data_IF_707800277838
#
_entry.id   IF_707800277838
#
_cell.length_a   1.000
_cell.length_b   1.000
_cell.length_c   1.000
_cell.angle_alpha   90.00
_cell.angle_beta   90.00
_cell.angle_gamma   90.00
#
_symmetry.space_group_name_H-M   'P 1'
#
loop_
_entity.id
_entity.type
_entity.pdbx_description
1 polymer ?
#
# COMPACT_ATOMS: atom_id res chain seq x y z
N UNK A 1 12.87 -47.33 -30.33
CA UNK A 1 12.39 -45.46 -30.37
C UNK A 1 13.33 -44.91 -29.25
N UNK A 2 14.13 -43.87 -29.05
CA UNK A 2 14.07 -43.18 -27.91
C UNK A 2 13.25 -42.29 -27.65
N UNK A 3 13.32 -42.65 -26.01
CA UNK A 3 11.98 -41.51 -25.39
C UNK A 3 12.24 -40.10 -25.75
N UNK A 4 13.31 -39.58 -26.38
CA UNK A 4 13.13 -38.03 -26.99
C UNK A 4 12.02 -38.28 -27.87
N UNK A 5 12.20 -39.41 -29.24
CA UNK A 5 11.59 -39.34 -30.58
C UNK A 5 9.84 -39.29 -30.21
N UNK A 6 9.47 -39.77 -28.83
CA UNK A 6 8.02 -39.65 -28.16
C UNK A 6 7.16 -38.27 -27.65
N UNK A 7 8.38 -37.78 -27.19
CA UNK A 7 8.24 -36.69 -26.80
C UNK A 7 7.90 -35.63 -27.81
N UNK A 8 9.20 -35.98 -28.93
CA UNK A 8 8.70 -34.66 -30.51
C UNK A 8 7.28 -35.33 -31.35
N UNK A 9 7.06 -36.39 -31.09
CA UNK A 9 6.33 -36.92 -31.20
C UNK A 9 4.90 -36.45 -30.92
N UNK A 10 5.00 -36.29 -29.36
CA UNK A 10 3.27 -35.53 -28.49
C UNK A 10 3.35 -34.19 -28.62
N UNK A 11 4.66 -33.22 -28.49
CA UNK A 11 4.76 -31.64 -28.86
C UNK A 11 4.04 -31.70 -30.15
N UNK A 12 4.18 -32.45 -31.15
CA UNK A 12 3.64 -32.37 -32.69
C UNK A 12 2.30 -31.89 -33.03
N UNK A 13 2.08 -33.24 -31.88
CA UNK A 13 0.40 -33.88 -31.96
C UNK A 13 -0.53 -32.59 -31.57
N UNK A 14 0.19 -32.31 -29.90
CA UNK A 14 -0.71 -31.08 -29.36
C UNK A 14 -0.30 -29.69 -30.14
N UNK A 15 0.66 -29.50 -31.06
CA UNK A 15 0.40 -28.13 -31.92
C UNK A 15 -0.57 -28.05 -32.68
N UNK A 16 -0.60 -29.41 -33.45
CA UNK A 16 -1.68 -29.30 -34.67
C UNK A 16 -3.14 -29.00 -33.82
N UNK A 17 -3.36 -30.04 -32.90
CA UNK A 17 -4.49 -29.60 -32.23
C UNK A 17 -4.91 -28.58 -31.57
N UNK A 18 -3.61 -27.98 -30.99
CA UNK A 18 -4.05 -26.20 -30.72
C UNK A 18 -4.54 -25.36 -32.00
N UNK A 19 -3.76 -25.82 -33.62
CA UNK A 19 -3.87 -24.77 -34.66
C UNK A 19 -5.59 -25.44 -34.88
N UNK A 20 -5.82 -26.26 -34.71
CA UNK A 20 -7.01 -27.18 -35.64
C UNK A 20 -8.28 -26.14 -34.86
N UNK A 21 -8.28 -26.06 -33.13
CA UNK A 21 -9.26 -25.20 -32.42
C UNK A 21 -9.20 -23.97 -32.85
N UNK A 22 -8.02 -23.13 -32.74
CA UNK A 22 -8.14 -21.99 -33.37
C UNK A 22 -8.79 -21.75 -34.90
N UNK A 23 -8.38 -22.40 -35.59
CA UNK A 23 -9.21 -22.37 -36.95
C UNK A 23 -10.82 -22.33 -36.68
N UNK A 24 -11.24 -23.59 -36.08
CA UNK A 24 -12.71 -23.74 -35.84
C UNK A 24 -13.40 -22.76 -35.06
N UNK A 25 -12.36 -22.00 -33.66
CA UNK A 25 -12.75 -20.62 -33.34
C UNK A 25 -12.53 -19.33 -34.53
N UNK A 26 -12.04 -18.91 -35.46
CA UNK A 26 -12.14 -18.16 -36.20
C UNK A 26 -13.01 -17.99 -37.48
N UNK A 27 -13.60 -19.42 -37.31
CA UNK A 27 -14.73 -20.04 -38.54
C UNK A 27 -15.87 -19.80 -37.63
N UNK A 28 -15.86 -20.32 -36.15
CA UNK A 28 -17.37 -19.08 -35.48
C UNK A 28 -17.59 -17.92 -35.59
N UNK A 29 -16.14 -17.24 -35.41
CA UNK A 29 -16.46 -16.00 -35.29
C UNK A 29 -17.14 -15.14 -36.80
N UNK A 30 -16.58 -15.47 -37.54
CA UNK A 30 -16.57 -15.31 -38.99
C UNK A 30 -18.81 -15.53 -39.06
N UNK A 31 -18.97 -17.01 -38.74
CA UNK A 31 -20.61 -16.92 -38.91
C UNK A 31 -21.20 -16.21 -38.27
N UNK A 32 -20.76 -15.78 -36.72
CA UNK A 32 -21.53 -14.78 -35.63
C UNK A 32 -21.68 -13.45 -36.61
N UNK A 33 -20.43 -12.91 -36.94
CA UNK A 33 -20.35 -11.54 -37.80
C UNK A 33 -21.77 -11.76 -39.12
N UNK A 34 -21.55 -12.81 -39.97
CA UNK A 34 -22.20 -13.09 -40.76
C UNK A 34 -24.42 -12.89 -40.32
N UNK A 35 -24.17 -13.56 -39.39
CA UNK A 35 -25.27 -13.28 -38.44
C UNK A 35 -25.77 -11.84 -38.37
N UNK A 36 -25.08 -11.29 -37.88
CA UNK A 36 -25.29 -10.02 -37.60
C UNK A 36 -25.74 -9.01 -38.61
N UNK A 37 -24.53 -9.02 -39.23
CA UNK A 37 -24.63 -8.42 -40.93
C UNK A 37 -25.93 -8.65 -41.34
N UNK A 38 -26.29 -10.02 -41.54
CA UNK A 38 -28.31 -9.96 -41.81
C UNK A 38 -29.37 -9.69 -41.34
N UNK A 39 -28.80 -9.72 -39.59
CA UNK A 39 -29.87 -8.93 -38.93
C UNK A 39 -29.90 -7.67 -39.06
N UNK A 40 -28.93 -6.50 -39.47
CA UNK A 40 -28.89 -5.09 -39.85
C UNK A 40 -29.11 -4.86 -41.12
N UNK A 41 -29.52 -5.92 -42.25
CA UNK A 41 -30.00 -5.78 -43.45
C UNK A 41 -31.45 -6.12 -43.44
N UNK A 42 -31.88 -7.08 -42.61
CA UNK A 42 -33.39 -7.40 -42.45
C UNK A 42 -33.95 -5.91 -41.76
N UNK A 43 -33.48 -5.77 -40.34
CA UNK A 43 -33.75 -4.29 -40.28
C UNK A 43 -34.18 -2.75 -40.82
N UNK A 44 -32.91 -2.83 -41.75
CA UNK A 44 -33.30 -1.78 -42.99
C UNK A 44 -34.32 -1.60 -43.78
N UNK A 45 -34.44 -3.08 -44.61
CA UNK A 45 -35.65 -3.68 -45.34
C UNK A 45 -37.22 -3.89 -44.88
N UNK A 46 -37.22 -3.96 -43.57
CA UNK A 46 -38.93 -3.52 -42.98
C UNK A 46 -39.61 -3.14 -43.43
N UNK A 47 -41.11 -3.18 -44.20
CA UNK A 47 -41.75 -1.91 -45.05
C UNK A 47 -42.52 -1.30 -43.19
N UNK A 48 -42.45 -0.23 -43.02
CA UNK A 48 -42.96 0.37 -42.24
C UNK A 48 -41.97 1.93 -41.26
N UNK A 49 -40.92 2.08 -41.91
CA UNK A 49 -40.34 2.82 -41.44
C UNK A 49 -40.38 4.15 -42.66
N UNK A 50 -41.46 5.26 -42.27
CA UNK A 50 -41.44 6.23 -43.20
C UNK A 50 -40.12 7.22 -42.72
N UNK A 51 -39.67 7.76 -44.00
CA UNK A 51 -38.63 8.83 -44.14
C UNK A 51 -37.08 8.43 -43.06
N UNK A 52 -36.23 8.35 -43.69
CA UNK A 52 -34.82 8.94 -42.83
C UNK A 52 -34.93 9.78 -42.01
N UNK A 53 -35.82 10.42 -41.09
CA UNK A 53 -35.44 11.78 -40.15
C UNK A 53 -34.12 11.15 -39.71
N UNK A 54 -33.02 11.65 -40.08
CA UNK A 54 -31.74 11.69 -39.02
C UNK A 54 -31.87 11.62 -37.86
N UNK A 55 -32.33 10.37 -37.02
CA UNK A 55 -32.37 9.95 -35.49
C UNK A 55 -30.72 10.36 -35.36
N UNK A 56 -30.09 11.18 -35.27
CA UNK A 56 -28.93 11.47 -34.13
C UNK A 56 -29.43 10.70 -33.38
N UNK A 57 -29.17 9.54 -33.09
CA UNK A 57 -28.46 8.83 -31.71
C UNK A 57 -27.75 9.40 -31.09
N UNK A 58 -27.69 9.95 -30.11
CA UNK A 58 -27.11 11.05 -29.57
C UNK A 58 -26.72 10.03 -28.21
N UNK A 59 -25.66 9.32 -28.16
CA UNK A 59 -24.64 8.23 -27.15
C UNK A 59 -25.66 8.76 -26.01
N UNK A 60 -26.16 7.95 -25.15
CA UNK A 60 -27.26 8.07 -24.43
C UNK A 60 -26.12 8.49 -23.59
N UNK A 61 -26.28 9.90 -22.16
CA UNK A 61 -25.31 10.28 -21.90
C UNK A 61 -24.73 9.32 -20.80
N UNK A 62 -23.58 8.85 -20.74
CA UNK A 62 -23.01 7.94 -19.65
C UNK A 62 -23.16 8.53 -18.18
N UNK A 63 -24.24 7.41 -17.63
CA UNK A 63 -24.47 7.83 -16.43
C UNK A 63 -23.09 8.49 -15.78
N UNK A 64 -22.73 9.52 -14.82
CA UNK A 64 -21.92 9.76 -14.19
C UNK A 64 -21.38 8.80 -13.44
N UNK A 65 -21.84 7.80 -12.55
CA UNK A 65 -21.60 7.18 -11.78
C UNK A 65 -20.85 6.01 -12.04
N UNK A 66 -21.02 5.79 -13.58
CA UNK A 66 -20.64 4.36 -14.22
C UNK A 66 -19.18 5.31 -15.34
N UNK A 67 -19.19 6.49 -15.83
CA UNK A 67 -18.06 7.01 -16.08
C UNK A 67 -17.07 7.27 -15.11
N UNK A 68 -17.36 7.80 -13.43
CA UNK A 68 -16.76 7.26 -12.56
C UNK A 68 -15.88 6.37 -11.81
N UNK A 69 -16.46 5.14 -12.24
CA UNK A 69 -16.23 3.87 -11.72
C UNK A 69 -15.31 3.24 -12.60
N UNK A 70 -15.45 3.56 -14.09
CA UNK A 70 -14.36 3.34 -15.02
C UNK A 70 -13.06 3.79 -14.64
N UNK A 71 -13.32 5.20 -14.80
CA UNK A 71 -11.80 5.99 -14.35
C UNK A 71 -11.16 5.53 -12.78
N UNK A 72 -12.03 5.27 -11.85
CA UNK A 72 -11.62 4.46 -10.45
C UNK A 72 -10.84 3.38 -11.10
N UNK A 73 -11.38 2.55 -11.94
CA UNK A 73 -10.79 1.21 -12.07
C UNK A 73 -9.47 1.23 -13.45
N UNK A 74 -9.51 2.35 -13.93
CA UNK A 74 -7.93 3.01 -14.85
C UNK A 74 -7.11 3.28 -13.83
N UNK A 75 -7.31 4.19 -12.62
CA UNK A 75 -6.31 4.23 -11.27
C UNK A 75 -5.78 3.26 -10.81
N UNK A 76 -6.89 2.29 -10.47
CA UNK A 76 -6.30 0.78 -10.00
C UNK A 76 -5.66 0.13 -10.24
N UNK A 77 -5.75 -0.10 -11.62
CA UNK A 77 -4.58 -0.28 -12.49
C UNK A 77 -3.43 0.03 -13.00
N UNK A 78 -3.55 1.18 -12.72
CA UNK A 78 -2.26 2.41 -13.06
C UNK A 78 -1.22 2.37 -11.70
N UNK A 79 -2.14 1.93 -10.11
CA UNK A 79 -1.60 2.28 -9.28
C UNK A 79 -0.67 0.55 -8.84
N UNK A 80 -1.38 -0.58 -9.85
CA UNK A 80 -0.62 -1.70 -9.90
C UNK A 80 0.52 -1.61 -10.82
N UNK A 81 0.21 -0.93 -11.79
CA UNK A 81 1.27 -0.88 -12.44
C UNK A 81 2.86 -0.13 -12.37
N UNK A 82 2.75 0.76 -11.16
CA UNK A 82 3.74 1.60 -10.96
C UNK A 82 4.70 1.23 -10.17
N UNK A 83 5.83 1.31 -10.77
CA UNK A 83 7.71 0.95 -9.80
C UNK A 83 7.75 1.64 -8.70
N UNK A 84 6.83 2.21 -8.25
CA UNK A 84 7.24 3.88 -7.15
C UNK A 84 6.70 3.52 -5.41
N UNK A 85 5.81 2.42 -6.02
CA UNK A 85 5.05 1.89 -4.70
C UNK A 85 4.80 0.65 -5.14
N UNK A 86 5.60 -0.34 -4.13
CA UNK A 86 5.56 -1.92 -3.92
C UNK A 86 4.09 -2.14 -2.88
N UNK A 87 3.80 -3.61 -3.35
CA UNK A 87 3.13 -4.09 -2.53
C UNK A 87 3.39 -4.23 -0.64
N UNK A 88 2.59 -3.94 0.37
CA UNK A 88 3.00 -4.16 1.39
C UNK A 88 3.24 -5.58 1.78
N UNK A 89 4.02 -5.68 2.61
CA UNK A 89 4.34 -7.03 3.00
C UNK A 89 4.35 -7.05 4.66
N UNK A 90 4.65 -6.07 5.40
CA UNK A 90 4.11 -6.60 6.96
C UNK A 90 5.45 -6.18 7.77
N UNK A 91 6.59 -7.42 7.02
CA UNK A 91 8.22 -7.32 7.71
C UNK A 91 8.80 -5.96 7.48
N UNK A 92 8.99 -5.56 6.26
CA UNK A 92 9.83 -4.75 5.19
C UNK A 92 9.93 -3.58 4.94
N UNK A 93 9.15 -2.75 5.44
CA UNK A 93 8.41 -1.42 5.39
C UNK A 93 7.36 -0.86 6.50
N UNK A 94 8.08 0.78 7.39
CA UNK A 94 6.98 1.18 8.40
C UNK A 94 5.87 1.33 7.18
N UNK A 95 4.63 0.79 8.01
CA UNK A 95 3.01 1.10 7.49
C UNK A 95 3.18 2.88 6.95
N UNK A 96 3.45 3.36 8.07
CA UNK A 96 3.39 5.04 7.96
C UNK A 96 3.87 5.23 6.35
N UNK A 97 5.22 5.06 6.37
CA UNK A 97 5.65 5.47 4.80
C UNK A 97 5.23 5.09 4.03
N UNK A 98 4.64 3.54 3.99
CA UNK A 98 4.09 3.21 2.75
C UNK A 98 2.39 4.27 2.43
N UNK A 99 1.75 4.04 4.13
CA UNK A 99 0.62 4.93 3.52
C UNK A 99 0.83 6.20 2.84
N UNK A 100 1.61 7.13 3.65
CA UNK A 100 2.50 8.26 2.84
C UNK A 100 2.59 8.09 1.77
N UNK A 101 3.29 6.96 0.60
CA UNK A 101 3.78 6.90 -0.71
C UNK A 101 2.38 6.88 -1.27
N UNK A 102 1.70 5.74 -1.01
CA UNK A 102 0.51 5.56 -1.45
C UNK A 102 -0.31 6.48 -1.65
N UNK A 103 -0.44 7.28 -0.58
CA UNK A 103 -1.26 9.08 -0.87
C UNK A 103 -0.65 9.98 -2.03
N UNK A 104 0.61 10.01 -1.72
CA UNK A 104 1.45 10.59 -2.98
C UNK A 104 1.27 10.47 -4.46
N UNK A 105 1.33 9.22 -4.61
CA UNK A 105 1.23 8.78 -5.91
C UNK A 105 -0.09 8.24 -6.64
N UNK A 106 -1.37 7.90 -5.32
CA UNK A 106 -2.37 8.21 -5.70
C UNK A 106 -3.02 9.96 -6.58
N UNK A 107 -2.47 10.60 -5.47
CA UNK A 107 -2.48 12.07 -6.12
C UNK A 107 -1.61 12.59 -7.35
N UNK A 108 -0.90 11.94 -7.66
CA UNK A 108 -0.32 11.74 -8.85
C UNK A 108 -1.05 11.27 -10.17
N UNK A 109 -1.69 10.38 -9.78
CA UNK A 109 -2.44 9.43 -10.42
C UNK A 109 -3.92 10.15 -10.64
N UNK A 110 -4.45 10.34 -9.78
CA UNK A 110 -5.93 10.70 -10.18
C UNK A 110 -5.83 12.08 -11.09
N UNK A 111 -5.23 13.04 -11.11
CA UNK A 111 -5.37 13.64 -12.59
C UNK A 111 -5.23 12.74 -13.91
N UNK A 112 -4.77 12.04 -14.01
CA UNK A 112 -3.93 11.42 -15.17
C UNK A 112 -5.35 10.47 -15.54
N UNK A 113 -5.86 10.38 -15.11
CA UNK A 113 -6.95 9.28 -15.37
C UNK A 113 -8.37 10.30 -15.48
N UNK A 114 -8.52 11.63 -15.12
CA UNK A 114 -9.36 12.63 -14.97
C UNK A 114 -10.37 12.61 -13.95
N UNK A 115 -10.11 12.76 -12.63
CA UNK A 115 -10.33 12.38 -11.19
C UNK A 115 -9.87 13.62 -10.70
N UNK A 116 -10.66 14.85 -10.56
CA UNK A 116 -10.40 16.06 -9.79
C UNK A 116 -10.93 15.70 -8.09
N UNK A 117 -11.83 15.31 -7.64
CA UNK A 117 -12.31 15.07 -7.03
C UNK A 117 -11.90 14.28 -5.61
N UNK A 118 -12.01 14.18 -4.22
CA UNK A 118 -11.39 12.88 -3.80
C UNK A 118 -12.36 11.28 -3.57
N UNK A 119 -11.45 10.79 -3.05
CA UNK A 119 -12.27 9.24 -3.10
C UNK A 119 -12.71 9.28 -2.58
N UNK A 120 -14.35 8.50 -2.18
CA UNK A 120 -15.16 7.67 -1.24
C UNK A 120 -14.05 6.58 -0.67
N UNK A 121 -14.54 6.17 0.47
CA UNK A 121 -14.49 4.85 0.98
C UNK A 121 -14.73 3.60 0.53
N UNK A 122 -15.58 3.77 -0.84
CA UNK A 122 -15.70 2.46 -1.20
C UNK A 122 -15.12 2.67 -2.57
N UNK A 123 -14.14 3.41 -2.97
CA UNK A 123 -13.52 3.60 -3.96
C UNK A 123 -11.92 3.66 -3.92
N UNK A 124 -11.56 4.12 -2.59
CA UNK A 124 -9.92 4.25 -1.91
C UNK A 124 -9.76 2.88 -1.44
N UNK A 125 -10.78 2.39 -0.53
CA UNK A 125 -10.55 1.13 0.09
C UNK A 125 -9.85 0.18 -0.70
N UNK A 126 -10.93 -0.15 -2.20
CA UNK A 126 -10.53 -1.30 -2.91
C UNK A 126 -8.86 -1.28 -3.14
N UNK A 127 -8.74 -0.13 -3.89
CA UNK A 127 -7.38 0.20 -3.93
C UNK A 127 -6.23 0.48 -3.62
N UNK A 128 -6.33 0.37 -2.50
CA UNK A 128 -5.44 0.30 -1.14
C UNK A 128 -5.19 -1.30 -0.59
N UNK A 129 -6.73 -1.66 -0.50
CA UNK A 129 -6.46 -3.48 -0.27
C UNK A 129 -5.34 -4.14 -1.47
N UNK A 130 -5.45 -3.62 -2.88
CA UNK A 130 -4.90 -4.52 -3.96
C UNK A 130 -3.44 -4.17 -3.73
N UNK A 131 -3.12 -3.30 -2.78
CA UNK A 131 -1.54 -3.02 -2.66
C UNK A 131 -0.90 -3.96 -1.32
N UNK A 132 -1.84 -4.73 -0.68
CA UNK A 132 -1.52 -5.54 0.60
C UNK A 132 -0.90 -6.61 0.05
N UNK A 133 -0.18 -7.29 0.49
CA UNK A 133 0.23 -9.17 0.49
C UNK A 133 -1.04 -9.70 1.31
N UNK A 134 -1.10 -11.32 0.47
CA UNK A 134 -1.91 -11.82 0.91
C UNK A 134 -1.95 -12.12 2.94
N UNK A 135 -0.47 -12.07 2.92
CA UNK A 135 -0.78 -12.28 4.21
C UNK A 135 -0.53 -11.05 5.88
N UNK A 136 -0.93 -9.73 5.35
CA UNK A 136 -1.51 -8.76 5.96
C UNK A 136 -2.85 -8.44 5.78
N UNK A 137 -3.26 -8.93 4.42
CA UNK A 137 -4.75 -9.44 4.24
C UNK A 137 -5.26 -9.95 5.29
N UNK A 138 -4.66 -11.32 5.23
CA UNK A 138 -5.32 -12.34 6.10
C UNK A 138 -5.29 -11.73 7.94
N UNK A 139 -4.19 -11.36 8.01
CA UNK A 139 -3.97 -10.74 9.36
C UNK A 139 -4.96 -9.53 9.97
N UNK A 140 -5.56 -8.64 8.94
CA UNK A 140 -6.39 -7.71 8.73
C UNK A 140 -7.62 -8.12 9.13
N UNK A 141 -8.04 -9.26 8.50
CA UNK A 141 -9.27 -9.85 8.32
C UNK A 141 -9.61 -11.15 9.62
N UNK A 142 -8.60 -11.43 10.24
CA UNK A 142 -8.59 -11.48 11.32
C UNK A 142 -8.51 -10.58 12.79
N UNK A 143 -8.20 -9.53 12.75
CA UNK A 143 -8.37 -8.71 13.69
C UNK A 143 -10.06 -7.94 13.60
N UNK A 144 -10.52 -7.74 12.49
CA UNK A 144 -11.84 -7.36 11.99
C UNK A 144 -13.14 -8.72 12.90
N UNK A 145 -12.54 -9.77 12.80
CA UNK A 145 -13.60 -10.70 13.32
C UNK A 145 -12.86 -11.11 14.44
N UNK A 146 -12.15 -10.49 15.35
CA UNK A 146 -12.08 -10.32 17.17
C UNK A 146 -12.57 -9.51 17.40
N UNK A 147 -13.43 -8.20 16.98
CA UNK A 147 -13.79 -6.89 17.13
C UNK A 147 -15.22 -7.34 17.26
N UNK A 148 -15.74 -8.07 18.45
CA UNK A 148 -17.17 -8.93 18.91
C UNK A 148 -17.98 -7.99 19.40
N UNK A 149 -17.72 -5.94 19.16
CA UNK A 149 -18.25 -5.03 19.41
C UNK A 149 -18.77 -3.99 18.26
N UNK A 150 -18.29 -4.23 17.40
CA UNK A 150 -18.33 -3.47 15.92
C UNK A 150 -17.82 -4.17 14.91
N UNK A 151 -18.20 -5.02 14.03
CA UNK A 151 -18.49 -5.91 13.21
C UNK A 151 -17.98 -5.25 11.82
N UNK A 152 -16.21 -4.76 12.16
CA UNK A 152 -15.71 -3.84 10.81
C UNK A 152 -15.63 -5.02 9.71
N UNK A 153 -15.96 -4.33 8.35
CA UNK A 153 -15.39 -5.37 6.96
C UNK A 153 -14.73 -4.35 6.18
N UNK A 154 -13.99 -4.74 4.81
CA UNK A 154 -13.23 -3.99 4.09
C UNK A 154 -14.82 -3.08 3.37
N UNK A 155 -16.07 -3.39 3.16
CA UNK A 155 -16.91 -2.51 2.82
C UNK A 155 -17.54 -1.85 3.69
N UNK A 156 -17.24 -1.68 5.13
CA UNK A 156 -17.94 -0.86 6.09
C UNK A 156 -16.82 0.11 6.65
N UNK A 157 -15.84 -0.41 6.88
CA UNK A 157 -14.18 0.67 7.43
C UNK A 157 -14.23 1.65 6.55
N UNK A 158 -13.69 3.08 7.08
CA UNK A 158 -13.65 4.52 6.75
C UNK A 158 -12.06 4.18 6.37
N UNK A 159 -11.70 4.73 5.40
CA UNK A 159 -10.66 5.46 5.25
C UNK A 159 -9.56 6.25 6.71
N UNK A 160 -10.15 6.73 7.85
CA UNK A 160 -9.66 6.68 8.95
C UNK A 160 -9.39 5.69 10.16
N UNK A 161 -10.63 4.74 9.99
CA UNK A 161 -10.29 3.58 11.22
C UNK A 161 -9.13 2.42 10.34
N UNK A 162 -9.43 2.67 8.82
CA UNK A 162 -8.20 1.22 8.28
C UNK A 162 -6.69 2.29 8.38
N UNK A 163 -6.53 3.24 7.96
CA UNK A 163 -5.39 3.72 8.61
C UNK A 163 -4.63 3.40 10.17
N UNK A 164 -5.52 3.79 10.78
CA UNK A 164 -5.72 3.57 12.29
C UNK A 164 -5.54 2.50 12.62
N UNK A 165 -6.04 1.07 11.87
CA UNK A 165 -5.82 0.20 12.33
C UNK A 165 -4.76 -0.38 11.37
N UNK A 166 -4.52 -0.12 10.95
CA UNK A 166 -2.42 -0.13 9.59
C UNK A 166 -1.60 0.13 10.53
N UNK A 167 -1.69 0.80 11.48
CA UNK A 167 -0.83 1.49 11.90
C UNK A 167 -0.85 1.00 13.56
N UNK A 168 -1.91 0.31 13.72
CA UNK A 168 -1.91 -0.44 15.45
C UNK A 168 -0.96 -1.62 14.72
N UNK A 169 -1.38 -2.06 14.07
CA UNK A 169 -1.08 -3.55 13.89
C UNK A 169 0.09 -4.11 13.09
N UNK A 170 0.38 -3.33 12.33
CA UNK A 170 1.85 -2.91 11.43
C UNK A 170 2.67 -1.94 11.77
N UNK A 171 2.46 -0.93 12.30
CA UNK A 171 3.13 0.03 13.00
C UNK A 171 4.66 -0.43 14.00
N UNK A 172 5.87 0.19 13.36
CA UNK A 172 6.80 -0.16 14.11
C UNK A 172 6.95 0.05 15.38
N UNK A 173 6.66 -1.25 16.72
CA UNK A 173 7.37 -1.28 17.87
C UNK A 173 8.20 -0.81 18.39
N UNK A 174 8.97 0.17 17.57
CA UNK A 174 10.46 0.43 18.40
C UNK A 174 10.27 1.24 19.33
N UNK A 175 11.07 1.71 19.86
CA UNK A 175 10.97 3.08 21.21
C UNK A 175 11.41 3.95 20.13
N UNK A 176 10.74 5.65 20.76
CA UNK A 176 10.69 6.41 20.15
C UNK A 176 12.34 6.65 19.70
N UNK A 177 13.08 6.29 21.10
CA UNK A 177 14.77 6.52 21.29
C UNK A 177 15.35 5.82 20.19
N UNK A 178 14.54 4.25 20.07
CA UNK A 178 15.38 3.77 18.64
C UNK A 178 15.40 4.41 17.11
N UNK A 179 13.94 4.58 17.14
CA UNK A 179 13.49 5.67 15.67
C UNK A 179 14.51 6.82 15.55
N UNK A 180 14.71 7.34 16.65
CA UNK A 180 15.70 8.56 16.55
C UNK A 180 17.37 7.90 16.29
N UNK A 181 17.44 6.73 17.18
CA UNK A 181 18.92 6.63 16.82
C UNK A 181 18.97 6.11 14.83
N UNK A 182 18.45 5.34 14.32
CA UNK A 182 18.28 5.12 13.33
C UNK A 182 18.43 6.14 12.47
N UNK A 183 18.27 7.66 12.62
CA UNK A 183 18.11 8.64 11.96
C UNK A 183 19.42 9.14 11.88
N UNK A 184 20.19 9.16 13.14
CA UNK A 184 21.31 9.86 13.19
C UNK A 184 23.22 8.49 12.85
N UNK A 185 22.26 7.81 11.95
CA UNK A 185 22.93 6.76 10.89
C UNK A 185 24.01 7.56 9.86
N UNK A 186 25.56 7.36 9.93
CA UNK A 186 26.72 7.60 8.93
C UNK A 186 26.01 8.18 7.33
N UNK A 187 24.84 7.01 7.15
CA UNK A 187 24.60 7.17 5.64
C UNK A 187 23.28 8.03 5.12
N UNK A 188 22.78 8.31 6.42
CA UNK A 188 21.63 9.43 6.51
C UNK A 188 21.73 10.30 6.62
N UNK A 189 23.15 11.00 6.93
CA UNK A 189 23.74 12.90 7.33
C UNK A 189 24.01 13.25 5.70
N UNK A 190 24.48 12.44 5.33
CA UNK A 190 25.41 12.72 3.51
C UNK A 190 24.52 12.98 2.44
N UNK A 191 24.53 13.49 1.29
CA UNK A 191 24.31 13.91 0.41
C UNK A 191 25.44 12.79 -0.28
N UNK A 192 24.99 12.29 -1.49
CA UNK A 192 25.40 11.39 -2.35
C UNK A 192 26.19 12.49 -3.22
N UNK A 193 27.33 12.00 -4.03
CA UNK A 193 27.91 13.54 -4.97
C UNK A 193 27.26 13.07 -6.25
N UNK A 194 26.50 12.24 -6.77
CA UNK A 194 26.01 11.78 -7.84
C UNK A 194 24.35 12.86 -7.74
N UNK A 195 24.13 12.79 -6.62
CA UNK A 195 22.38 13.40 -6.44
C UNK A 195 21.95 14.86 -6.37
N UNK A 196 21.39 15.12 -6.82
CA UNK A 196 21.04 16.57 -6.82
C UNK A 196 20.71 17.05 -5.33
N UNK A 197 20.79 18.48 -5.23
CA UNK A 197 20.24 18.56 -3.98
C UNK A 197 18.48 18.99 -3.38
N UNK A 198 18.46 19.35 -4.37
CA UNK A 198 16.68 19.35 -4.44
C UNK A 198 15.77 17.89 -4.27
N UNK A 199 16.45 17.15 -4.85
CA UNK A 199 15.82 15.52 -4.68
C UNK A 199 16.73 14.90 -3.22
N UNK A 200 17.84 15.24 -3.13
CA UNK A 200 18.52 15.20 -1.42
C UNK A 200 17.51 15.59 -0.67
N UNK A 201 16.94 17.08 -0.67
CA UNK A 201 16.20 17.57 0.44
C UNK A 201 14.97 17.03 0.74
N UNK A 202 14.22 16.23 -0.19
CA UNK A 202 12.79 15.93 -0.53
C UNK A 202 12.91 14.62 0.14
N UNK A 203 13.71 13.69 0.05
CA UNK A 203 14.49 11.72 0.22
C UNK A 203 14.48 12.41 1.65
N UNK A 204 15.11 13.45 2.10
CA UNK A 204 15.80 13.60 3.37
C UNK A 204 14.62 13.67 4.49
N UNK A 205 13.63 14.96 3.82
CA UNK A 205 12.44 15.33 4.52
C UNK A 205 11.70 14.32 4.92
N UNK A 206 11.42 13.36 4.21
CA UNK A 206 10.30 12.06 3.61
C UNK A 206 10.85 11.53 4.88
N UNK A 207 12.29 11.01 4.90
CA UNK A 207 12.80 9.91 5.87
C UNK A 207 12.84 10.58 7.56
N UNK A 208 12.65 11.80 7.65
CA UNK A 208 12.21 12.14 9.13
C UNK A 208 11.38 11.74 9.59
N UNK A 209 11.28 10.49 10.91
CA UNK A 209 10.23 10.84 11.49
C UNK A 209 9.20 11.55 12.44
N UNK A 210 8.42 11.09 12.22
CA UNK A 210 6.92 12.21 12.77
C UNK A 210 7.18 12.89 13.91
N UNK A 211 7.69 12.13 14.88
CA UNK A 211 8.04 12.04 16.20
C UNK A 211 9.44 13.47 16.19
N UNK A 212 9.85 13.55 15.03
CA UNK A 212 10.80 14.39 14.84
C UNK A 212 10.76 16.02 14.52
N UNK A 213 9.50 15.99 13.78
CA UNK A 213 8.57 17.18 13.16
C UNK A 213 7.38 17.73 14.14
N UNK A 214 8.39 18.37 15.48
CA UNK A 214 7.29 19.51 16.53
C UNK A 214 6.83 20.52 15.56
N UNK A 215 5.57 20.69 15.51
CA UNK A 215 4.44 21.51 15.23
C UNK A 215 4.08 22.69 15.86
N UNK A 216 3.95 22.11 17.41
CA UNK A 216 3.29 23.07 18.57
C UNK A 216 4.46 23.22 19.35
N UNK A 217 4.21 24.17 20.56
CA UNK A 217 5.12 24.19 21.57
C UNK A 217 5.50 23.05 22.70
N UNK A 218 4.47 22.26 23.02
CA UNK A 218 4.34 21.14 23.67
C UNK A 218 4.77 19.86 22.39
N UNK A 219 4.85 20.24 21.55
CA UNK A 219 5.76 19.07 20.87
C UNK A 219 7.21 19.50 20.70
N UNK A 220 7.60 20.46 20.63
CA UNK A 220 8.82 20.96 20.91
C UNK A 220 9.57 20.78 22.31
N UNK A 221 8.81 20.52 23.26
CA UNK A 221 9.05 20.19 24.71
C UNK A 221 9.95 18.83 25.01
N UNK A 222 8.14 18.07 23.90
CA UNK A 222 8.37 16.43 24.18
C UNK A 222 9.70 15.94 22.98
N UNK A 223 9.89 16.92 21.86
CA UNK A 223 11.22 16.71 21.30
C UNK A 223 12.50 16.82 21.94
N UNK A 224 12.52 17.80 22.70
CA UNK A 224 13.86 18.10 23.92
C UNK A 224 14.13 16.94 24.40
N UNK A 225 13.00 16.17 25.17
CA UNK A 225 13.35 15.27 25.83
C UNK A 225 13.21 14.23 25.48
N UNK A 226 12.91 13.57 24.38
CA UNK A 226 13.27 12.44 23.51
C UNK A 226 14.57 12.70 22.81
N UNK A 227 15.21 13.61 22.36
CA UNK A 227 16.95 14.01 22.27
C UNK A 227 17.81 13.47 23.33
N UNK A 228 17.18 14.32 24.63
CA UNK A 228 17.80 14.14 26.15
C UNK A 228 17.95 12.75 26.02
N UNK A 229 16.43 11.44 26.29
CA UNK A 229 16.51 10.08 26.46
C UNK A 229 17.73 9.08 25.45
N UNK A 230 17.67 9.97 24.13
CA UNK A 230 18.23 9.24 22.97
C UNK A 230 19.50 9.15 23.21
N UNK A 231 20.12 10.38 24.01
CA UNK A 231 21.51 10.83 24.33
C UNK A 231 21.97 10.10 25.28
N UNK A 232 21.22 10.21 26.25
CA UNK A 232 21.30 9.24 27.92
C UNK A 232 21.49 7.90 27.55
N UNK A 233 20.82 7.16 26.79
CA UNK A 233 20.54 5.66 26.20
C UNK A 233 21.87 5.56 25.79
N UNK A 234 22.47 6.15 24.69
CA UNK A 234 23.77 5.73 23.74
C UNK A 234 24.77 5.97 24.57
N UNK A 235 25.02 7.82 25.90
CA UNK A 235 25.96 7.63 26.73
C UNK A 235 25.72 6.21 27.39
N UNK A 236 25.29 5.89 27.91
CA UNK A 236 25.23 4.45 28.81
C UNK A 236 26.02 3.27 28.67
N UNK A 237 26.40 3.38 27.39
CA UNK A 237 27.28 2.37 26.59
C UNK A 237 27.17 1.48 27.10
N UNK A 238 26.53 0.27 27.95
CA UNK A 238 26.11 -0.69 28.50
C UNK A 238 25.04 -1.38 28.29
N UNK A 239 25.15 -2.68 27.04
CA UNK A 239 24.23 -3.38 26.72
C UNK A 239 22.86 -3.81 27.84
N UNK A 240 23.27 -4.39 28.98
CA UNK A 240 22.24 -4.42 30.20
C UNK A 240 21.59 -3.47 30.32
N UNK A 241 21.44 -2.45 30.78
CA UNK A 241 21.25 -1.00 31.20
C UNK A 241 20.18 -0.60 29.64
N UNK A 242 20.75 -0.65 28.50
CA UNK A 242 20.42 -0.54 27.64
C UNK A 242 19.23 -1.45 26.90
N UNK A 243 18.90 -2.72 27.51
CA UNK A 243 18.31 -3.78 27.16
C UNK A 243 16.90 -2.94 28.09
N UNK A 244 17.27 -3.04 29.10
CA UNK A 244 16.22 -3.00 30.35
C UNK A 244 15.17 -1.59 29.81
N UNK A 245 16.05 -0.25 29.40
CA UNK A 245 15.59 0.92 28.78
C UNK A 245 14.58 0.37 27.65
N UNK A 246 15.30 -0.71 26.23
CA UNK A 246 14.37 -1.04 25.82
C UNK A 246 13.03 -1.86 26.16
N UNK A 247 13.15 -2.32 26.94
CA UNK A 247 12.13 -3.00 27.59
C UNK A 247 10.89 -2.47 28.39
N UNK A 248 11.16 -1.37 28.39
CA UNK A 248 9.96 0.01 29.15
C UNK A 248 8.71 0.12 28.77
N UNK A 249 7.85 -0.11 28.99
CA UNK A 249 6.47 -0.88 28.57
C UNK A 249 5.65 0.91 28.65
N UNK A 250 6.41 1.89 29.77
CA UNK A 250 5.54 2.73 29.88
C UNK A 250 4.92 3.74 28.62
N UNK A 251 3.47 4.63 28.02
CA UNK A 251 3.35 5.06 27.08
C UNK A 251 4.41 6.13 27.11
N UNK A 252 5.06 6.78 26.40
CA UNK A 252 5.78 8.17 26.12
C UNK A 252 6.59 8.32 27.51
N UNK A 253 7.81 7.28 27.94
CA UNK A 253 8.52 7.48 29.06
C UNK A 253 9.22 9.43 29.18
N UNK A 254 9.50 9.40 30.42
CA UNK A 254 10.20 10.78 30.33
C UNK A 254 11.78 10.22 30.52
N UNK A 255 12.63 11.87 30.38
CA UNK A 255 14.09 11.67 31.09
C UNK A 255 13.86 10.75 32.49
N UNK A 256 12.96 11.27 33.30
CA UNK A 256 13.24 10.76 34.75
C UNK A 256 12.94 9.15 34.12
N UNK A 257 11.99 9.14 33.65
CA UNK A 257 11.80 7.27 33.92
C UNK A 257 12.38 6.15 33.08
N UNK A 258 13.37 7.00 32.42
CA UNK A 258 14.53 6.55 32.11
C UNK A 258 16.03 6.32 33.56
N UNK A 259 15.72 7.44 33.77
CA UNK A 259 16.99 7.49 34.82
C UNK A 259 16.76 6.21 35.56
N UNK A 260 15.42 6.51 36.50
CA UNK A 260 14.91 5.73 37.35
C UNK A 260 15.08 4.63 37.12
N UNK A 261 14.55 3.65 36.02
CA UNK A 261 14.95 2.42 35.52
C UNK A 261 16.17 1.93 35.49
N UNK A 262 17.11 2.87 35.04
CA UNK A 262 18.54 2.49 35.00
C UNK A 262 19.22 2.01 36.10
N UNK A 263 18.78 3.04 37.33
CA UNK A 263 19.05 2.59 38.94
C UNK A 263 18.57 1.63 39.34
N UNK A 264 17.29 1.13 39.23
CA UNK A 264 16.35 -0.16 39.11
C UNK A 264 17.15 -1.33 38.46
N UNK A 265 17.33 -0.93 37.35
CA UNK A 265 18.20 -1.73 36.48
C UNK A 265 19.98 -2.10 36.72
N UNK A 266 20.33 -1.30 37.26
CA UNK A 266 21.69 -1.28 38.03
C UNK A 266 21.85 -2.20 39.22
N UNK A 267 20.00 -1.81 40.37
CA UNK A 267 20.20 -2.34 41.16
C UNK A 267 20.22 -3.59 41.37
N UNK A 268 19.57 -4.27 40.51
CA UNK A 268 19.39 -5.83 40.12
C UNK A 268 20.51 -6.59 39.35
N UNK A 269 20.66 -5.78 39.11
CA UNK A 269 22.35 -6.47 38.58
C UNK A 269 23.51 -6.80 39.24
N UNK A 270 23.82 -5.94 40.13
CA UNK A 270 24.70 -6.03 41.19
C UNK A 270 24.11 -6.64 42.70
N UNK A 271 22.80 -6.89 42.80
CA UNK A 271 22.36 -7.84 43.99
C UNK A 271 22.19 -9.17 43.05
N UNK A 272 22.07 -9.58 41.97
CA UNK A 272 22.93 -11.07 40.95
C UNK A 272 24.15 -11.45 41.37
N UNK A 273 25.33 -10.23 41.25
CA UNK A 273 26.21 -10.23 41.09
C UNK A 273 27.30 -10.81 42.69
N UNK A 274 26.48 -10.32 43.80
CA UNK A 274 26.76 -10.73 45.04
C UNK A 274 26.27 -11.54 45.62
N UNK A 275 25.48 -12.61 45.09
CA UNK A 275 25.47 -13.91 45.43
C UNK A 275 25.87 -14.86 45.15
#
# INVERSE_FOLDING_TARGET
>A
MSKLEEILAKMAERSIEQHERSLEQQAQIAQQQGQIAGLIDAIKTMPGVLNPVAVQVQPAAIDPAIARADKVQRLSMSMRKTNRIKDFKGNDSDIRIFIKKFEGELETLKPMVGIADNLTDLEYIPIFRALLSFSVLERVEQVFRKDTGNIKTWGSITIKDLHKLMVEEFGVKHTDVAIVLKQFGPSRLTKSSDMSVQDFYYEWCQNIPEIMKPNTDQEYKNFADLIHRAMFYISLNDTHLQTALSDLKTPNPTIKTYFDETVMAESRRKCFQDI
#
